data_IF_645295924992
#
_entry.id   IF_645295924992
#
_cell.length_a   1.000
_cell.length_b   1.000
_cell.length_c   1.000
_cell.angle_alpha   90.00
_cell.angle_beta   90.00
_cell.angle_gamma   90.00
#
_symmetry.space_group_name_H-M   'P 1'
#
loop_
_entity.id
_entity.type
_entity.pdbx_description
1 polymer ?
#
# COMPACT_ATOMS: atom_id res chain seq x y z
N UNK A 1 11.05 -12.87 -9.24
CA UNK A 1 10.20 -11.65 -9.03
C UNK A 1 10.32 -11.08 -8.04
N UNK A 2 10.21 -11.57 -6.56
CA UNK A 2 10.29 -10.98 -5.28
C UNK A 2 11.34 -10.78 -5.33
N UNK A 3 11.86 -12.42 -4.68
CA UNK A 3 13.42 -12.66 -4.40
C UNK A 3 14.04 -11.33 -4.96
N UNK A 4 14.58 -11.72 -6.64
CA UNK A 4 15.18 -11.13 -7.75
C UNK A 4 14.91 -8.91 -7.69
N UNK A 5 14.18 -8.88 -7.21
CA UNK A 5 13.66 -7.46 -6.84
C UNK A 5 14.03 -6.75 -5.42
N UNK A 6 14.19 -7.45 -4.65
CA UNK A 6 15.14 -7.27 -3.30
C UNK A 6 15.81 -7.39 -3.41
N UNK A 7 16.69 -8.29 -3.97
CA UNK A 7 18.22 -7.99 -4.45
C UNK A 7 18.53 -7.00 -5.07
N UNK A 8 17.92 -6.50 -6.27
CA UNK A 8 18.53 -5.62 -6.95
C UNK A 8 17.63 -4.12 -6.03
N UNK A 9 16.52 -4.17 -5.78
CA UNK A 9 16.15 -3.25 -5.24
C UNK A 9 17.41 -2.11 -4.06
N UNK A 10 18.16 -2.86 -3.31
CA UNK A 10 18.94 -2.51 -2.31
C UNK A 10 19.79 -1.78 -2.87
N UNK A 11 20.90 -2.36 -3.95
CA UNK A 11 22.56 -1.82 -4.59
C UNK A 11 21.54 -0.65 -5.59
N UNK A 12 20.25 -0.81 -6.08
CA UNK A 12 20.08 0.50 -6.53
C UNK A 12 19.73 1.67 -6.13
N UNK A 13 18.92 1.63 -4.49
CA UNK A 13 18.83 2.22 -4.26
C UNK A 13 20.36 3.22 -3.38
N UNK A 14 20.89 2.44 -2.90
CA UNK A 14 22.53 2.62 -2.77
C UNK A 14 23.11 3.04 -3.88
N UNK A 15 23.20 3.17 -4.72
CA UNK A 15 23.37 3.53 -5.75
C UNK A 15 23.24 5.10 -6.12
N UNK A 16 21.69 5.06 -6.19
CA UNK A 16 20.86 6.23 -6.55
C UNK A 16 21.25 7.40 -5.20
N UNK A 17 21.85 6.85 -3.97
CA UNK A 17 21.58 7.68 -3.02
C UNK A 17 23.05 8.33 -2.65
N UNK A 18 23.76 7.70 -3.52
CA UNK A 18 25.66 8.23 -3.30
C UNK A 18 25.70 8.93 -4.51
N UNK A 19 24.86 8.72 -5.73
CA UNK A 19 25.01 9.36 -7.03
C UNK A 19 24.09 11.05 -6.40
N UNK A 20 23.43 10.87 -5.71
CA UNK A 20 22.71 12.02 -5.95
C UNK A 20 23.26 12.91 -4.37
N UNK A 21 23.89 12.35 -3.81
CA UNK A 21 24.10 12.96 -2.50
C UNK A 21 22.45 13.18 -1.34
N UNK A 22 21.64 12.39 -1.71
CA UNK A 22 20.37 12.25 -0.87
C UNK A 22 21.10 12.36 0.48
N UNK A 23 21.02 13.87 1.32
CA UNK A 23 21.61 13.85 2.69
C UNK A 23 19.81 13.21 3.28
N UNK A 24 19.89 12.41 4.02
CA UNK A 24 18.95 11.91 5.15
C UNK A 24 17.98 13.67 5.55
N UNK A 25 17.25 13.97 5.57
CA UNK A 25 16.44 15.18 6.17
C UNK A 25 15.87 14.32 7.76
N UNK A 26 16.44 15.15 8.54
CA UNK A 26 16.52 14.67 9.91
C UNK A 26 16.43 13.22 10.45
N UNK A 27 17.35 12.44 10.77
CA UNK A 27 16.71 11.40 11.47
C UNK A 27 15.72 11.31 12.49
N UNK A 28 14.74 11.25 12.26
CA UNK A 28 13.83 10.71 13.17
C UNK A 28 12.98 9.61 13.05
N UNK A 29 13.64 8.46 12.11
CA UNK A 29 12.48 7.39 11.40
C UNK A 29 13.67 6.29 11.30
N UNK A 30 14.32 6.00 12.82
CA UNK A 30 15.35 4.67 13.07
C UNK A 30 14.69 4.21 14.39
N UNK A 31 13.16 3.88 13.89
CA UNK A 31 13.08 2.29 14.85
C UNK A 31 11.76 2.83 14.60
N UNK A 32 10.66 1.87 13.93
CA UNK A 32 9.29 1.60 14.26
C UNK A 32 9.04 0.38 13.81
N UNK A 33 10.24 -0.96 14.12
CA UNK A 33 9.64 -2.64 14.61
C UNK A 33 9.24 -2.48 15.47
N UNK A 34 9.09 -1.88 16.81
CA UNK A 34 8.78 -1.72 17.96
C UNK A 34 8.15 -0.97 18.92
N UNK A 35 7.00 -0.97 19.43
CA UNK A 35 7.07 -0.13 20.37
C UNK A 35 5.82 0.70 19.95
N UNK A 36 4.56 0.38 20.54
CA UNK A 36 3.38 1.20 20.83
C UNK A 36 3.39 2.07 21.99
N UNK A 37 3.34 3.51 21.46
CA UNK A 37 3.07 4.79 22.37
C UNK A 37 4.41 5.46 22.71
N UNK A 38 4.35 6.52 21.90
CA UNK A 38 4.70 8.09 22.15
C UNK A 38 5.29 9.28 21.85
N UNK A 39 4.47 9.86 21.95
CA UNK A 39 5.71 11.67 21.35
C UNK A 39 5.13 12.22 20.35
N UNK A 40 4.99 13.54 19.67
CA UNK A 40 4.18 14.41 20.45
C UNK A 40 4.91 15.73 20.34
N UNK A 41 4.30 16.56 19.76
CA UNK A 41 4.12 18.19 19.64
C UNK A 41 4.82 18.52 18.18
N UNK A 42 4.30 18.85 17.41
CA UNK A 42 4.34 20.00 15.94
C UNK A 42 3.41 20.73 16.16
N UNK A 43 3.13 21.77 16.61
CA UNK A 43 2.62 23.25 16.71
C UNK A 43 1.23 22.96 16.02
N UNK A 44 0.18 24.02 16.88
CA UNK A 44 -0.92 23.87 17.14
C UNK A 44 -1.39 25.08 15.73
N UNK A 45 -2.61 24.13 14.67
CA UNK A 45 -3.70 25.07 13.74
C UNK A 45 -4.16 23.85 12.83
N UNK A 46 -5.16 23.91 12.96
CA UNK A 46 -6.11 22.68 12.80
C UNK A 46 -5.22 21.52 12.43
N UNK A 47 -6.61 21.27 14.21
CA UNK A 47 -7.22 19.52 13.82
C UNK A 47 -8.03 19.62 12.81
N UNK A 48 -7.29 18.96 11.44
CA UNK A 48 -8.29 18.16 10.49
C UNK A 48 -8.52 17.00 11.15
N UNK A 49 -9.38 16.87 12.10
CA UNK A 49 -10.00 15.66 12.57
C UNK A 49 -10.45 14.68 11.42
N UNK A 50 -10.14 13.28 11.81
CA UNK A 50 -10.14 12.07 10.64
C UNK A 50 -11.47 12.14 10.42
N UNK A 51 -11.81 13.21 9.65
CA UNK A 51 -13.40 13.29 8.99
C UNK A 51 -13.97 12.12 8.31
N UNK A 52 -14.89 11.93 8.54
CA UNK A 52 -15.57 10.33 8.04
C UNK A 52 -15.23 10.76 6.61
N UNK A 53 -15.59 11.75 6.32
CA UNK A 53 -15.17 12.45 5.01
C UNK A 53 -14.11 12.12 4.14
N UNK A 54 -13.07 12.29 4.25
CA UNK A 54 -11.30 12.13 3.83
C UNK A 54 -11.24 10.72 4.16
N UNK A 55 -11.84 9.60 5.08
CA UNK A 55 -11.92 8.53 5.34
C UNK A 55 -12.89 8.01 4.20
N UNK A 56 -13.84 8.43 4.24
CA UNK A 56 -14.91 7.78 3.15
C UNK A 56 -14.82 7.89 1.15
N UNK A 57 -13.59 9.28 1.30
CA UNK A 57 -13.00 9.80 -0.29
C UNK A 57 -12.01 8.76 -0.20
N UNK A 58 -11.27 8.66 0.57
CA UNK A 58 -10.04 7.46 0.64
C UNK A 58 -10.56 5.68 0.18
N UNK A 59 -11.82 5.58 0.90
CA UNK A 59 -12.06 4.55 0.22
C UNK A 59 -13.16 4.66 -1.60
N UNK A 60 -13.65 5.35 -1.41
CA UNK A 60 -14.37 5.73 -2.93
C UNK A 60 -12.69 5.32 -3.89
N UNK A 61 -11.77 6.12 -3.82
CA UNK A 61 -10.72 6.29 -4.31
C UNK A 61 -10.02 5.07 -5.08
N UNK A 62 -10.07 4.02 -3.97
CA UNK A 62 -9.70 2.61 -3.51
C UNK A 62 -10.60 1.58 -4.47
N UNK A 63 -12.07 1.87 -4.32
CA UNK A 63 -13.50 1.58 -4.74
C UNK A 63 -13.21 1.86 -6.60
N UNK A 64 -13.31 3.50 -6.96
CA UNK A 64 -12.64 3.36 -8.00
C UNK A 64 -11.79 2.69 -8.95
N UNK A 65 -10.46 2.38 -8.40
CA UNK A 65 -9.27 2.02 -8.90
C UNK A 65 -9.82 0.86 -9.20
N UNK A 66 -10.37 -0.11 -8.07
CA UNK A 66 -11.06 -1.96 -8.35
C UNK A 66 -11.86 -1.77 -9.44
N UNK A 67 -12.51 -0.60 -9.44
CA UNK A 67 -13.83 -0.92 -10.22
C UNK A 67 -13.24 -0.71 -12.07
N UNK A 68 -12.83 0.01 -11.96
CA UNK A 68 -11.68 0.44 -13.45
C UNK A 68 -10.75 -1.00 -14.00
N UNK A 69 -10.18 -1.28 -12.87
CA UNK A 69 -9.14 -2.42 -12.81
C UNK A 69 -9.86 -3.81 -13.09
N UNK A 70 -10.74 -3.97 -12.55
CA UNK A 70 -11.98 -5.03 -12.45
C UNK A 70 -12.30 -5.26 -14.55
N UNK A 71 -13.04 -4.08 -14.69
CA UNK A 71 -13.65 -3.60 -15.92
C UNK A 71 -12.83 -3.52 -16.92
N UNK A 72 -11.45 -3.23 -17.04
CA UNK A 72 -10.19 -3.45 -18.00
C UNK A 72 -9.86 -4.67 -17.96
N UNK A 73 -9.96 -5.61 -16.59
CA UNK A 73 -9.49 -6.58 -17.12
C UNK A 73 -10.75 -7.90 -17.67
N UNK A 74 -12.03 -7.09 -17.76
CA UNK A 74 -12.94 -8.08 -18.37
C UNK A 74 -12.95 -7.43 -20.08
N UNK A 75 -12.21 -6.82 -20.15
CA UNK A 75 -12.00 -5.92 -21.56
C UNK A 75 -11.07 -6.47 -22.35
N UNK A 76 -9.98 -6.86 -21.92
CA UNK A 76 -8.76 -7.55 -22.10
C UNK A 76 -8.78 -8.96 -23.18
N UNK A 77 -8.50 -9.00 -24.05
CA UNK A 77 -8.58 -10.25 -24.89
C UNK A 77 -7.52 -11.79 -24.21
N UNK A 78 -8.72 -12.64 -24.37
CA UNK A 78 -7.75 -13.96 -23.28
C UNK A 78 -6.28 -13.98 -23.78
N UNK A 79 -5.74 -13.93 -24.97
CA UNK A 79 -4.35 -13.86 -25.26
C UNK A 79 -3.50 -12.89 -23.93
N UNK A 80 -3.83 -12.10 -23.39
CA UNK A 80 -3.22 -11.45 -22.53
C UNK A 80 -3.83 -11.93 -20.91
N UNK A 81 -3.56 -13.38 -20.46
CA UNK A 81 -4.14 -13.83 -19.45
C UNK A 81 -2.72 -13.14 -17.95
N UNK A 82 -3.62 -11.73 -17.46
CA UNK A 82 -3.02 -11.71 -16.37
C UNK A 82 -4.25 -11.97 -15.29
N UNK A 83 -3.76 -11.78 -14.12
CA UNK A 83 -5.08 -12.07 -12.76
C UNK A 83 -5.42 -10.37 -12.57
N UNK A 84 -6.74 -10.66 -12.24
CA UNK A 84 -7.14 -9.57 -11.82
C UNK A 84 -7.46 -8.32 -11.30
N UNK A 85 -6.12 -8.82 -10.19
CA UNK A 85 -5.69 -7.94 -8.88
C UNK A 85 -4.57 -7.49 -9.60
N UNK A 86 -3.60 -7.58 -10.88
CA UNK A 86 -2.53 -7.10 -11.56
C UNK A 86 -3.02 -5.78 -12.04
N UNK A 87 -4.43 -5.90 -12.99
CA UNK A 87 -4.75 -4.99 -13.62
C UNK A 87 -5.62 -3.73 -12.48
N UNK A 88 -6.05 -4.24 -11.17
CA UNK A 88 -6.45 -3.40 -10.09
C UNK A 88 -5.43 -2.45 -9.64
N UNK A 89 -3.96 -3.29 -9.43
CA UNK A 89 -2.80 -2.57 -9.34
C UNK A 89 -2.23 -1.48 -10.06
N UNK A 90 -2.38 -1.88 -11.32
CA UNK A 90 -2.16 -0.85 -12.68
C UNK A 90 -2.78 0.16 -12.22
N UNK A 91 -4.03 0.38 -12.45
CA UNK A 91 -4.80 1.17 -12.44
C UNK A 91 -5.20 2.20 -11.15
N UNK A 92 -4.46 1.61 -9.59
CA UNK A 92 -4.34 2.38 -8.86
C UNK A 92 -3.07 2.99 -8.95
N UNK A 93 -2.15 2.44 -9.32
CA UNK A 93 -0.69 3.21 -9.54
C UNK A 93 -0.87 4.30 -10.51
N UNK A 94 -1.56 4.15 -11.45
CA UNK A 94 -2.09 5.07 -12.48
C UNK A 94 -2.73 6.44 -11.98
N UNK A 95 -3.48 6.15 -11.00
CA UNK A 95 -4.81 7.11 -10.02
C UNK A 95 -3.86 7.55 -9.04
N UNK A 96 -2.84 7.04 -8.30
CA UNK A 96 -2.01 7.75 -7.52
C UNK A 96 -1.27 8.47 -8.40
N UNK A 97 -0.86 8.24 -9.49
CA UNK A 97 0.37 9.17 -9.83
C UNK A 97 -0.84 10.71 -10.52
N UNK A 98 -1.68 9.88 -11.38
CA UNK A 98 -2.67 11.01 -11.86
C UNK A 98 -3.05 12.38 -10.77
N UNK A 99 -3.30 11.85 -9.19
CA UNK A 99 -3.62 12.36 -8.21
C UNK A 99 -2.53 13.39 -7.79
N UNK A 100 -1.40 12.82 -7.76
CA UNK A 100 0.12 13.41 -7.26
C UNK A 100 0.35 14.79 -8.12
N UNK A 101 -0.09 14.19 -9.80
CA UNK A 101 0.59 15.37 -10.60
C UNK A 101 -0.46 16.15 -10.77
N UNK A 102 -2.13 16.00 -10.40
CA UNK A 102 -3.10 17.57 -10.27
C UNK A 102 -2.64 18.23 -8.74
N UNK A 103 -1.68 17.82 -7.99
CA UNK A 103 -1.55 18.94 -6.69
C UNK A 103 -2.91 19.01 -5.46
N UNK A 104 -3.45 18.18 -5.80
CA UNK A 104 -4.96 18.05 -4.98
C UNK A 104 -3.83 17.74 -3.82
N UNK A 105 -4.05 18.24 -2.87
CA UNK A 105 -3.30 18.47 -1.08
C UNK A 105 -3.13 16.99 -0.61
N UNK A 106 -1.84 16.52 -0.63
CA UNK A 106 -1.77 15.51 0.60
C UNK A 106 -2.33 14.39 0.90
N UNK A 107 -2.18 13.30 -0.12
CA UNK A 107 -2.86 12.36 -0.24
C UNK A 107 -2.67 11.55 1.05
N UNK A 108 -4.16 11.86 2.21
CA UNK A 108 -4.41 11.31 3.30
C UNK A 108 -3.47 9.99 3.72
N UNK A 109 -2.24 10.10 3.77
CA UNK A 109 -1.40 9.18 3.96
C UNK A 109 -1.66 8.54 5.15
N UNK A 110 -1.75 8.79 6.29
CA UNK A 110 -2.33 8.48 7.50
C UNK A 110 -4.16 7.86 7.71
N UNK A 111 -4.71 8.27 6.41
CA UNK A 111 -5.96 7.53 6.60
C UNK A 111 -5.64 5.85 5.45
N UNK A 112 -5.14 5.91 4.47
CA UNK A 112 -4.61 5.07 4.34
C UNK A 112 -3.70 3.85 4.94
N UNK A 113 -2.86 4.42 6.10
CA UNK A 113 -2.15 3.44 6.97
C UNK A 113 -2.84 2.75 7.36
N UNK A 114 -4.30 3.46 8.14
CA UNK A 114 -4.80 3.25 9.11
C UNK A 114 -6.04 1.99 8.23
N UNK A 115 -6.28 2.12 6.99
CA UNK A 115 -7.29 0.99 6.30
C UNK A 115 -6.35 -0.17 5.99
N UNK A 116 -5.12 0.08 5.73
CA UNK A 116 -3.82 -0.99 5.62
C UNK A 116 -3.57 -1.52 5.97
N UNK A 117 -3.46 -0.89 7.49
CA UNK A 117 -3.15 -2.01 8.61
C UNK A 117 -4.62 -2.88 9.33
N UNK A 118 -5.62 -2.48 9.05
CA UNK A 118 -7.00 -3.27 9.27
C UNK A 118 -7.40 -4.36 8.00
N UNK A 119 -6.83 -3.84 6.89
CA UNK A 119 -6.71 -4.69 5.53
C UNK A 119 -5.79 -5.92 5.59
N UNK A 120 -4.99 -5.28 6.57
CA UNK A 120 -3.84 -6.27 6.77
C UNK A 120 -3.97 -7.53 7.86
N UNK A 121 -4.55 -6.87 8.81
CA UNK A 121 -5.04 -7.65 10.17
C UNK A 121 -6.38 -8.85 9.47
N UNK A 122 -7.23 -8.00 8.95
CA UNK A 122 -8.35 -9.11 8.25
C UNK A 122 -7.79 -10.32 7.46
N UNK A 123 -6.74 -10.10 6.74
CA UNK A 123 -6.14 -10.64 5.66
C UNK A 123 -5.70 -12.05 6.20
N UNK A 124 -5.07 -11.52 7.58
CA UNK A 124 -4.36 -12.26 8.41
C UNK A 124 -5.03 -13.44 8.99
N UNK A 125 -5.81 -12.74 9.73
CA UNK A 125 -6.80 -13.33 10.29
C UNK A 125 -7.72 -14.40 9.25
N UNK A 126 -8.03 -14.45 8.20
CA UNK A 126 -8.83 -15.03 6.90
C UNK A 126 -8.01 -16.34 6.60
N UNK A 127 -6.90 -15.65 6.24
CA UNK A 127 -5.95 -16.68 5.92
C UNK A 127 -5.94 -18.26 6.89
N UNK A 128 -5.52 -17.36 8.20
CA UNK A 128 -5.66 -18.61 9.56
C UNK A 128 -7.06 -19.48 9.25
N UNK A 129 -8.03 -18.84 9.33
CA UNK A 129 -9.02 -19.45 9.11
C UNK A 129 -9.67 -20.23 8.01
N UNK A 130 -9.01 -19.86 6.77
CA UNK A 130 -9.10 -20.62 5.58
C UNK A 130 -7.59 -21.43 5.68
N UNK A 131 -6.81 -21.34 6.29
CA UNK A 131 -5.95 -22.69 5.97
C UNK A 131 -6.62 -23.52 6.62
N UNK A 132 -6.74 -24.75 6.07
CA UNK A 132 -7.47 -26.36 5.97
C UNK A 132 -5.71 -27.07 6.59
N UNK A 133 -5.28 -25.95 7.67
CA UNK A 133 -4.32 -26.97 8.17
C UNK A 133 -4.36 -28.64 8.41
N UNK A 134 -5.31 -28.88 8.40
CA UNK A 134 -5.78 -30.42 8.38
C UNK A 134 -5.55 -31.32 7.05
N UNK A 135 -5.55 -30.27 5.72
CA UNK A 135 -5.50 -30.97 4.44
C UNK A 135 -4.13 -30.99 4.33
N UNK A 136 -3.25 -29.82 4.33
CA UNK A 136 -1.94 -29.88 4.26
C UNK A 136 -0.92 -30.94 5.12
N UNK A 137 -1.43 -31.62 6.27
CA UNK A 137 -0.90 -32.34 6.89
C UNK A 137 -1.19 -33.83 6.68
N UNK A 138 -2.34 -33.82 5.71
CA UNK A 138 -3.10 -35.04 5.48
C UNK A 138 -2.09 -35.52 3.58
N UNK A 139 -1.71 -34.37 3.04
CA UNK A 139 -1.06 -34.07 2.03
C UNK A 139 0.48 -34.93 2.37
N UNK A 140 1.22 -34.42 2.99
CA UNK A 140 2.26 -34.53 3.75
C UNK A 140 2.74 -36.03 4.21
N UNK A 141 1.77 -37.03 4.45
CA UNK A 141 2.17 -38.57 4.79
C UNK A 141 2.13 -39.45 3.05
#
# INVERSE_FOLDING_TARGET
>A
GLVSGGIIGGPVAKYLISKYKLEPKDTKEKDTLEGVVSKGFETPKEQRLITASSFVETLALIAIALLVGTFLSHLMPKSFTLPTFVWCLFVGVILRNALSFFKIHSVFDREVSVIWNVSLSLFLAYALMSVNLLELLKLAV
#
